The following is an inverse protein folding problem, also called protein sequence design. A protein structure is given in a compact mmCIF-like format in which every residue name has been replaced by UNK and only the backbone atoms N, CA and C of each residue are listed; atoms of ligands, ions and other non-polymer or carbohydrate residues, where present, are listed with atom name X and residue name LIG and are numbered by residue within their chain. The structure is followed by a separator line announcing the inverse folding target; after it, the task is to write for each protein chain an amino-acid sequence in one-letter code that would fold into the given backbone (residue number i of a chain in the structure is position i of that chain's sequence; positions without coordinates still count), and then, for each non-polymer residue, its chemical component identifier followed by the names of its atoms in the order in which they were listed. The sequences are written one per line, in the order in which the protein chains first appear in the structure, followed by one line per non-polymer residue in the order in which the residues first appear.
data_IF_375538809724
#
_entry.id   IF_375538809724
#
_cell.length_a   1.000
_cell.length_b   1.000
_cell.length_c   1.000
_cell.angle_alpha   90.00
_cell.angle_beta   90.00
_cell.angle_gamma   90.00
#
_symmetry.space_group_name_H-M   'P 1'
#
loop_
_entity.id
_entity.type
_entity.pdbx_description
1 polymer ?
#
# COMPACT_ATOMS: atom_id res chain seq x y z
N UNK A 1 -40.43 21.31 25.33
CA UNK A 1 -40.16 20.51 26.75
C UNK A 1 -40.56 18.96 26.35
N UNK A 2 -41.50 18.05 25.71
CA UNK A 2 -41.52 17.32 25.57
C UNK A 2 -40.97 16.66 24.18
N UNK A 3 -40.58 17.69 23.25
CA UNK A 3 -40.32 16.81 22.23
C UNK A 3 -38.23 16.82 22.78
N UNK A 4 -37.85 16.94 23.76
CA UNK A 4 -36.54 16.98 24.13
C UNK A 4 -36.48 15.16 24.92
N UNK A 5 -37.59 15.00 25.80
CA UNK A 5 -37.79 13.56 26.22
C UNK A 5 -38.19 12.36 25.00
N UNK A 6 -38.59 12.74 24.34
CA UNK A 6 -38.78 11.21 23.48
C UNK A 6 -37.29 11.06 22.73
N UNK A 7 -36.27 12.15 22.60
CA UNK A 7 -35.30 12.01 22.16
C UNK A 7 -34.39 10.96 22.99
N UNK A 8 -34.46 10.70 23.99
CA UNK A 8 -34.05 10.13 25.71
C UNK A 8 -34.38 8.67 25.49
N UNK A 9 -35.11 8.74 25.45
CA UNK A 9 -35.91 7.07 25.33
C UNK A 9 -35.49 6.36 24.40
N UNK A 10 -35.32 6.90 23.43
CA UNK A 10 -34.38 5.88 22.46
C UNK A 10 -33.14 4.86 22.28
N UNK A 11 -32.13 5.32 23.31
CA UNK A 11 -30.95 5.07 23.46
C UNK A 11 -31.14 4.05 24.32
N UNK A 12 -31.59 3.16 24.57
CA UNK A 12 -31.80 2.07 25.77
C UNK A 12 -32.74 0.84 25.05
N UNK A 13 -32.18 0.18 23.65
CA UNK A 13 -32.89 -0.54 23.52
C UNK A 13 -31.95 -1.56 24.01
N UNK A 14 -32.25 -2.62 24.73
CA UNK A 14 -31.17 -3.65 25.08
C UNK A 14 -31.34 -4.99 24.12
N UNK A 15 -30.20 -5.18 23.65
CA UNK A 15 -29.27 -6.09 22.97
C UNK A 15 -30.01 -7.22 23.24
N UNK A 16 -31.30 -7.59 22.95
CA UNK A 16 -31.70 -8.48 23.44
C UNK A 16 -31.21 -10.00 23.01
N UNK A 17 -30.67 -11.00 23.27
CA UNK A 17 -30.29 -11.87 23.26
C UNK A 17 -28.95 -13.08 22.74
N UNK A 18 -27.81 -11.68 22.80
CA UNK A 18 -26.36 -12.18 22.56
C UNK A 18 -25.84 -11.29 23.91
N UNK A 19 -25.01 -12.43 24.43
CA UNK A 19 -24.12 -11.81 25.47
C UNK A 19 -22.83 -10.93 24.78
N UNK A 20 -22.87 -9.71 25.07
CA UNK A 20 -21.24 -8.85 25.08
C UNK A 20 -20.31 -9.80 24.07
N UNK A 21 -19.53 -11.06 25.22
CA UNK A 21 -18.62 -11.88 25.10
C UNK A 21 -18.98 -12.84 23.60
N UNK A 22 -20.05 -13.55 23.39
CA UNK A 22 -20.64 -13.73 21.95
C UNK A 22 -20.57 -12.85 21.14
N UNK A 23 -21.09 -11.74 20.89
CA UNK A 23 -20.70 -10.68 19.81
C UNK A 23 -19.19 -10.22 19.54
N UNK A 24 -18.11 -10.64 20.95
CA UNK A 24 -17.07 -10.77 20.73
C UNK A 24 -16.38 -11.67 19.76
N UNK A 25 -16.59 -12.65 20.18
CA UNK A 25 -16.52 -13.98 19.69
C UNK A 25 -16.76 -14.55 18.21
N UNK A 26 -17.98 -14.09 17.80
CA UNK A 26 -18.56 -13.67 16.70
C UNK A 26 -17.32 -12.97 15.59
N UNK A 27 -17.58 -11.90 16.29
CA UNK A 27 -16.70 -10.53 15.99
C UNK A 27 -14.81 -11.23 15.25
N UNK A 28 -14.19 -11.59 16.65
CA UNK A 28 -13.11 -12.61 16.23
C UNK A 28 -13.24 -13.91 15.16
N UNK A 29 -13.98 -14.47 15.22
CA UNK A 29 -14.18 -15.43 14.08
C UNK A 29 -14.17 -14.79 13.04
N UNK A 30 -15.50 -13.95 12.72
CA UNK A 30 -15.64 -13.30 11.68
C UNK A 30 -13.85 -12.63 10.92
N UNK A 31 -13.22 -12.03 11.58
CA UNK A 31 -11.94 -11.32 11.57
C UNK A 31 -10.83 -12.32 10.96
N UNK A 32 -10.91 -13.28 11.72
CA UNK A 32 -9.84 -14.83 11.49
C UNK A 32 -10.64 -15.61 10.40
N UNK A 33 -11.92 -15.57 10.15
CA UNK A 33 -11.85 -16.05 8.99
C UNK A 33 -11.89 -15.78 7.51
N UNK A 34 -11.51 -14.44 7.80
CA UNK A 34 -11.17 -13.87 6.50
C UNK A 34 -9.67 -13.65 6.33
N UNK A 35 -9.08 -13.63 7.55
CA UNK A 35 -7.43 -13.82 7.18
C UNK A 35 -7.21 -15.12 6.99
N UNK A 36 -8.18 -16.36 7.19
CA UNK A 36 -7.69 -17.62 7.07
C UNK A 36 -8.11 -18.09 5.39
N UNK A 37 -8.81 -17.08 4.90
CA UNK A 37 -9.46 -17.26 3.57
C UNK A 37 -7.83 -16.64 2.76
N UNK A 38 -7.89 -15.37 2.78
CA UNK A 38 -6.63 -15.11 1.88
C UNK A 38 -5.21 -15.57 2.46
N UNK A 39 -5.31 -15.90 3.56
CA UNK A 39 -3.45 -16.84 3.92
C UNK A 39 -3.42 -18.12 3.11
N UNK A 40 -4.42 -18.64 3.58
CA UNK A 40 -4.83 -19.72 2.19
C UNK A 40 -4.79 -19.76 0.90
N UNK A 41 -4.74 -18.74 -0.07
CA UNK A 41 -5.34 -18.32 -1.21
C UNK A 41 -6.69 -19.00 -1.75
N UNK A 42 -7.68 -18.81 -0.71
CA UNK A 42 -8.84 -19.95 -1.03
C UNK A 42 -9.55 -18.74 -2.26
N UNK A 43 -9.25 -17.59 -1.71
CA UNK A 43 -10.02 -16.56 -2.55
C UNK A 43 -9.50 -15.32 -3.16
N UNK A 44 -9.96 -14.53 -3.88
CA UNK A 44 -9.61 -12.60 -3.87
C UNK A 44 -10.62 -11.96 -2.74
N UNK A 45 -9.22 -11.35 -2.14
CA UNK A 45 -9.87 -10.18 -1.31
C UNK A 45 -11.49 -9.35 -0.97
N UNK A 46 -11.72 -9.34 -2.16
CA UNK A 46 -13.11 -8.68 -2.17
C UNK A 46 -14.14 -10.00 -2.17
N UNK A 47 -13.92 -10.90 -2.46
CA UNK A 47 -14.94 -12.28 -2.46
C UNK A 47 -14.84 -12.07 -0.62
N UNK A 48 -13.96 -12.76 -0.11
CA UNK A 48 -13.38 -13.02 1.62
C UNK A 48 -14.29 -11.66 2.49
N UNK A 49 -14.31 -10.82 1.95
CA UNK A 49 -14.49 -9.41 2.67
C UNK A 49 -16.12 -9.50 3.07
N UNK A 50 -16.80 -9.56 1.88
CA UNK A 50 -18.21 -9.95 1.48
C UNK A 50 -19.09 -10.81 1.74
N UNK A 51 -18.49 -11.91 1.33
CA UNK A 51 -19.09 -13.52 1.88
C UNK A 51 -18.63 -13.68 3.85
N UNK A 52 -17.92 -12.97 3.88
CA UNK A 52 -17.76 -13.60 5.51
C UNK A 52 -18.59 -12.77 6.35
N UNK A 53 -18.51 -11.70 6.05
CA UNK A 53 -19.39 -10.57 6.31
C UNK A 53 -20.90 -10.54 5.91
N UNK A 54 -21.23 -11.13 5.12
CA UNK A 54 -22.55 -11.63 4.94
C UNK A 54 -23.31 -12.45 5.82
N UNK A 55 -21.96 -13.51 5.93
CA UNK A 55 -22.52 -14.75 6.71
C UNK A 55 -22.67 -14.11 8.04
N UNK A 56 -21.88 -13.54 8.53
CA UNK A 56 -21.88 -12.96 10.26
C UNK A 56 -22.95 -11.76 9.82
N UNK A 57 -23.88 -11.14 9.07
CA UNK A 57 -24.50 -10.13 9.14
C UNK A 57 -25.96 -11.30 9.39
N UNK A 58 -26.22 -12.28 8.63
CA UNK A 58 -27.11 -13.46 8.52
C UNK A 58 -27.24 -14.22 9.86
N UNK A 59 -26.09 -14.21 10.74
CA UNK A 59 -26.58 -14.42 12.04
C UNK A 59 -26.86 -13.70 12.98
N UNK A 60 -26.29 -12.68 12.99
CA UNK A 60 -26.66 -11.53 13.36
C UNK A 60 -28.36 -11.08 13.34
N UNK A 61 -28.86 -11.17 12.49
CA UNK A 61 -30.10 -11.28 12.00
C UNK A 61 -31.11 -11.94 12.40
N UNK A 62 -30.65 -13.61 12.39
CA UNK A 62 -31.22 -14.70 12.64
C UNK A 62 -31.38 -15.21 14.41
N UNK A 63 -30.59 -14.69 15.14
CA UNK A 63 -29.89 -14.12 16.42
C UNK A 63 -31.00 -12.94 17.06
N UNK A 64 -31.67 -12.53 16.31
CA UNK A 64 -32.23 -11.06 16.59
C UNK A 64 -31.58 -10.18 17.40
N UNK A 65 -30.23 -10.54 17.14
CA UNK A 65 -29.70 -9.29 17.57
C UNK A 65 -29.19 -7.92 16.86
N UNK A 66 -29.86 -8.11 15.84
CA UNK A 66 -30.21 -6.85 14.90
C UNK A 66 -31.54 -6.90 14.00
N UNK A 67 -32.23 -6.25 13.49
CA UNK A 67 -33.36 -5.81 12.17
C UNK A 67 -32.35 -5.96 11.10
N UNK A 68 -33.05 -6.74 10.02
CA UNK A 68 -32.63 -6.51 8.63
C UNK A 68 -32.37 -4.84 8.05
N UNK A 69 -32.92 -4.10 8.60
CA UNK A 69 -33.06 -3.26 8.65
C UNK A 69 -31.78 -1.85 8.66
N UNK A 70 -31.68 -2.14 10.00
CA UNK A 70 -30.40 -1.94 10.50
C UNK A 70 -29.36 -2.49 10.23
N UNK A 71 -28.94 -4.02 10.09
CA UNK A 71 -28.17 -4.18 9.29
C UNK A 71 -27.73 -3.77 7.92
N UNK A 72 -29.00 -3.28 7.07
CA UNK A 72 -29.05 -2.80 5.38
C UNK A 72 -28.06 -1.36 6.43
N UNK A 73 -28.68 -0.99 6.80
CA UNK A 73 -28.24 0.60 7.31
C UNK A 73 -26.52 0.42 7.30
N UNK A 74 -26.11 -0.39 8.37
CA UNK A 74 -24.39 -0.43 8.58
C UNK A 74 -23.65 -0.81 6.96
N UNK A 75 -24.58 -1.77 6.57
CA UNK A 75 -23.65 -2.24 5.16
C UNK A 75 -23.49 -0.61 4.59
N UNK A 76 -24.45 -0.03 4.45
CA UNK A 76 -24.58 0.94 3.60
C UNK A 76 -24.09 2.40 4.05
N UNK A 77 -23.72 2.55 5.47
CA UNK A 77 -22.56 3.56 5.69
C UNK A 77 -21.44 3.14 5.53
N UNK A 78 -21.04 1.57 5.78
CA UNK A 78 -19.84 1.25 5.71
C UNK A 78 -19.21 0.98 4.12
N UNK A 79 -20.02 1.17 3.50
CA UNK A 79 -19.49 1.07 1.66
C UNK A 79 -19.48 2.90 1.57
N UNK A 80 -20.24 3.64 2.31
CA UNK A 80 -20.32 4.95 1.92
C UNK A 80 -18.91 5.39 2.86
N UNK A 81 -18.53 5.05 3.39
CA UNK A 81 -17.14 5.30 4.19
C UNK A 81 -16.08 5.17 2.99
N UNK A 82 -16.17 4.19 2.40
CA UNK A 82 -14.97 4.01 1.36
C UNK A 82 -15.17 4.33 0.06
N UNK A 83 -16.05 4.64 -1.10
CA UNK A 83 -16.41 5.14 -1.36
C UNK A 83 -15.70 5.84 -2.07
N UNK A 84 -15.09 7.27 -1.88
CA UNK A 84 -14.17 8.54 -2.43
C UNK A 84 -12.63 7.20 -2.54
N UNK A 85 -12.08 6.86 -1.74
CA UNK A 85 -11.37 6.03 -2.15
C UNK A 85 -11.24 5.20 -3.04
N UNK A 86 -12.08 4.08 -3.23
CA UNK A 86 -12.19 3.08 -4.46
C UNK A 86 -12.52 3.70 -5.82
N UNK A 87 -12.71 4.94 -5.85
CA UNK A 87 -12.98 6.02 -7.03
C UNK A 87 -11.82 6.72 -7.21
N UNK A 88 -10.87 7.60 -5.85
CA UNK A 88 -9.36 7.57 -5.70
C UNK A 88 -8.51 6.75 -7.23
N UNK A 89 -9.00 5.58 -6.55
CA UNK A 89 -8.06 4.07 -6.98
C UNK A 89 -8.22 3.70 -8.49
N UNK A 90 -9.34 3.88 -8.75
CA UNK A 90 -9.81 3.59 -10.31
C UNK A 90 -9.19 4.75 -11.22
N UNK A 91 -9.22 6.17 -10.86
CA UNK A 91 -8.78 7.14 -11.29
C UNK A 91 -6.85 7.37 -11.20
N UNK A 92 -6.80 7.30 -10.03
CA UNK A 92 -5.33 6.74 -10.60
C UNK A 92 -4.64 6.42 -10.55
N UNK A 93 -4.69 4.70 -10.83
CA UNK A 93 -4.09 3.79 -12.01
C UNK A 93 -4.21 4.10 -13.55
N UNK A 94 -5.74 4.81 -13.54
CA UNK A 94 -5.87 5.18 -15.40
C UNK A 94 -4.64 6.29 -15.75
N UNK A 95 -4.75 7.30 -14.37
CA UNK A 95 -3.63 8.36 -14.81
C UNK A 95 -2.68 8.15 -15.38
N UNK A 96 -2.20 7.51 -14.26
CA UNK A 96 -0.74 6.75 -14.33
C UNK A 96 -0.22 6.15 -15.52
N UNK A 97 -1.26 4.90 -15.11
CA UNK A 97 -1.48 3.87 -16.50
C UNK A 97 -1.27 5.13 -18.13
N UNK A 98 -2.07 5.83 -18.21
CA UNK A 98 -1.81 6.56 -19.25
C UNK A 98 -0.89 7.56 -19.61
N UNK A 99 -0.40 7.95 -18.63
CA UNK A 99 1.65 8.67 -18.57
C UNK A 99 2.01 7.33 -18.52
N UNK A 100 2.38 5.62 -18.35
CA UNK A 100 3.18 5.72 -18.99
C UNK A 100 2.99 4.92 -20.27
N UNK A 101 1.80 4.86 -20.98
CA UNK A 101 1.26 3.97 -22.13
C UNK A 101 1.79 5.44 -23.12
N UNK A 102 1.66 6.40 -22.82
CA UNK A 102 2.18 7.79 -23.34
C UNK A 102 3.59 7.49 -23.57
N UNK A 103 4.90 6.78 -22.87
CA UNK A 103 6.11 6.62 -22.68
C UNK A 103 6.76 7.81 -21.86
N UNK A 104 6.11 8.61 -20.95
CA UNK A 104 6.55 9.61 -20.14
C UNK A 104 7.51 9.42 -19.38
N UNK A 105 7.06 8.08 -18.54
CA UNK A 105 8.43 7.43 -17.61
C UNK A 105 9.39 6.82 -18.46
N UNK A 106 9.23 6.29 -19.51
CA UNK A 106 10.86 5.77 -20.38
C UNK A 106 11.23 6.84 -20.74
N UNK A 107 10.68 8.12 -21.04
CA UNK A 107 11.85 9.30 -21.84
C UNK A 107 12.70 9.45 -20.59
N UNK A 108 11.56 9.57 -19.29
CA UNK A 108 12.52 10.28 -17.95
C UNK A 108 13.40 9.37 -17.65
N UNK A 109 13.44 8.27 -17.61
CA UNK A 109 14.46 7.43 -17.64
C UNK A 109 15.46 7.12 -18.38
N UNK A 110 14.76 6.85 -19.89
CA UNK A 110 16.24 6.81 -20.83
C UNK A 110 17.16 8.32 -20.67
N UNK A 111 16.06 9.52 -19.96
CA UNK A 111 17.31 10.33 -20.10
C UNK A 111 17.99 10.58 -18.91
N UNK A 112 17.65 9.55 -18.06
CA UNK A 112 18.75 9.38 -16.01
C UNK A 112 20.00 8.26 -16.59
N UNK A 113 19.37 7.23 -17.61
CA UNK A 113 20.42 6.25 -18.09
C UNK A 113 21.82 6.52 -18.44
N UNK A 114 21.18 7.49 -19.94
CA UNK A 114 22.30 8.55 -20.14
C UNK A 114 23.00 8.91 -19.50
N UNK A 115 23.45 8.91 -18.21
CA UNK A 115 24.07 9.47 -17.24
C UNK A 115 24.35 8.65 -16.50
N UNK A 116 24.17 7.02 -16.31
CA UNK A 116 24.70 6.47 -15.26
C UNK A 116 26.05 6.02 -16.02
N UNK A 117 27.04 6.10 -15.16
CA UNK A 117 28.59 6.17 -15.89
C UNK A 117 28.65 4.65 -14.86
N UNK A 118 30.05 4.16 -14.60
CA UNK A 118 30.96 2.84 -14.02
C UNK A 118 31.30 3.07 -12.51
N UNK A 119 30.60 4.07 -12.19
CA UNK A 119 30.71 4.33 -10.67
C UNK A 119 29.57 3.42 -9.52
N UNK A 120 30.00 2.54 -9.03
CA UNK A 120 29.31 1.74 -8.42
C UNK A 120 28.12 1.88 -7.11
N UNK A 121 28.38 3.16 -7.08
CA UNK A 121 27.53 4.24 -6.13
C UNK A 121 26.79 4.79 -6.55
N UNK A 122 27.61 5.54 -7.74
CA UNK A 122 26.32 6.46 -8.86
C UNK A 122 25.13 5.55 -9.19
N UNK A 123 25.41 4.13 -9.86
CA UNK A 123 24.64 3.36 -10.44
C UNK A 123 23.41 2.55 -9.03
N UNK A 124 24.16 2.80 -8.30
CA UNK A 124 23.45 2.36 -6.91
C UNK A 124 22.47 3.68 -6.78
N UNK A 125 22.67 4.51 -5.99
CA UNK A 125 21.79 5.97 -6.28
C UNK A 125 20.56 5.67 -7.93
N UNK A 126 21.16 5.97 -9.06
CA UNK A 126 20.20 6.11 -9.84
C UNK A 126 19.52 4.91 -9.71
N UNK A 127 19.65 3.71 -9.09
CA UNK A 127 18.33 2.58 -9.27
C UNK A 127 17.65 2.99 -8.56
N UNK A 128 17.95 3.85 -7.21
CA UNK A 128 17.37 4.26 -6.44
C UNK A 128 16.19 5.16 -6.88
N UNK A 129 16.46 5.93 -7.27
CA UNK A 129 15.91 7.27 -8.50
C UNK A 129 14.59 6.75 -9.16
N UNK A 130 15.25 6.05 -10.21
CA UNK A 130 14.11 5.40 -11.31
C UNK A 130 13.15 4.81 -10.19
N UNK A 131 13.52 3.91 -9.03
CA UNK A 131 12.32 3.15 -8.63
C UNK A 131 11.65 4.37 -7.80
N UNK A 132 12.19 5.23 -7.21
CA UNK A 132 11.20 6.52 -6.76
C UNK A 132 10.44 6.82 -8.11
N UNK A 133 10.98 7.46 -9.20
CA UNK A 133 10.20 7.92 -10.18
C UNK A 133 9.11 6.82 -11.25
N UNK A 134 9.58 5.45 -11.17
CA UNK A 134 8.98 4.35 -11.43
C UNK A 134 7.74 4.29 -10.48
N UNK A 135 7.51 4.15 -9.19
CA UNK A 135 6.47 3.96 -8.52
C UNK A 135 5.45 5.59 -8.19
N UNK A 136 5.76 6.46 -8.74
CA UNK A 136 4.66 7.63 -8.68
C UNK A 136 3.12 6.92 -9.27
N UNK A 137 2.85 5.55 -9.91
CA UNK A 137 1.79 5.27 -10.64
C UNK A 137 1.45 4.28 -8.84
N UNK A 138 2.53 3.96 -7.80
CA UNK A 138 1.92 3.17 -7.07
C UNK A 138 1.85 1.65 -7.10
N UNK A 139 2.37 1.85 -8.14
CA UNK A 139 2.02 0.05 -8.66
C UNK A 139 3.34 -0.39 -8.45
N UNK A 140 3.28 -1.56 -7.92
CA UNK A 140 4.81 -2.74 -7.47
C UNK A 140 4.81 -3.16 -8.89
N UNK A 141 4.33 -3.27 -10.09
CA UNK A 141 4.44 -4.53 -10.64
C UNK A 141 5.32 -3.45 -11.92
N UNK A 142 4.53 -2.59 -12.29
CA UNK A 142 4.75 -1.31 -13.73
C UNK A 142 6.44 -0.88 -12.53
N UNK A 143 7.05 -0.75 -11.45
CA UNK A 143 7.45 -0.47 -11.01
C UNK A 143 9.13 -1.19 -11.25
N UNK A 144 8.66 -2.77 -10.97
CA UNK A 144 9.39 -3.27 -11.39
C UNK A 144 10.16 -4.00 -12.27
N UNK A 145 8.95 -3.67 -13.37
CA UNK A 145 8.90 -3.81 -15.20
C UNK A 145 10.08 -2.96 -15.47
N UNK A 146 10.08 -1.50 -15.14
CA UNK A 146 10.71 -0.17 -15.24
C UNK A 146 12.25 -0.36 -14.62
N UNK A 147 12.34 -0.57 -13.83
CA UNK A 147 13.67 -0.53 -12.95
C UNK A 147 14.18 -1.69 -13.22
N UNK A 148 14.02 -2.82 -13.24
CA UNK A 148 15.00 -3.95 -13.24
C UNK A 148 15.64 -4.12 -15.23
N UNK A 149 14.77 -4.08 -15.80
CA UNK A 149 15.38 -4.44 -17.17
C UNK A 149 16.10 -3.16 -17.43
N UNK A 150 16.07 -1.76 -16.92
CA UNK A 150 16.58 -0.95 -17.09
C UNK A 150 18.29 -1.06 -16.65
N UNK A 151 17.93 -1.42 -15.06
CA UNK A 151 19.23 -1.56 -14.03
C UNK A 151 20.09 -2.81 -14.38
N UNK A 152 19.56 -3.52 -14.80
CA UNK A 152 20.33 -4.80 -14.11
C UNK A 152 21.16 -5.38 -15.52
N UNK A 153 20.71 -5.04 -17.01
CA UNK A 153 22.70 -4.91 -17.35
C UNK A 153 23.61 -4.25 -16.98
N UNK A 154 23.56 -3.05 -16.17
CA UNK A 154 24.22 -2.18 -15.80
C UNK A 154 25.12 -2.90 -14.31
N UNK A 155 24.27 -3.59 -13.41
CA UNK A 155 25.03 -4.55 -12.27
C UNK A 155 25.51 -5.68 -12.90
N UNK A 156 24.97 -6.24 -14.10
CA UNK A 156 25.51 -7.13 -14.59
C UNK A 156 27.12 -6.73 -14.95
N UNK A 157 26.99 -5.40 -15.90
CA UNK A 157 29.02 -5.09 -16.49
C UNK A 157 29.59 -4.74 -15.07
N UNK A 158 28.84 -4.27 -13.98
CA UNK A 158 29.70 -4.10 -12.85
C UNK A 158 29.87 -5.11 -11.31
N UNK A 159 29.57 -6.43 -12.26
CA UNK A 159 29.58 -6.97 -11.01
C UNK A 159 29.24 -7.11 -9.59
N UNK A 160 28.06 -6.20 -9.80
CA UNK A 160 27.11 -6.08 -8.79
C UNK A 160 26.03 -7.02 -8.93
N UNK A 161 25.78 -7.12 -7.16
CA UNK A 161 24.50 -8.51 -6.93
C UNK A 161 23.20 -8.01 -7.03
N UNK A 162 22.51 -8.68 -7.57
CA UNK A 162 21.19 -8.33 -8.14
C UNK A 162 20.08 -8.42 -6.81
N UNK A 163 20.23 -9.01 -5.83
CA UNK A 163 20.01 -8.83 -4.62
C UNK A 163 19.86 -7.28 -3.77
N UNK A 164 21.16 -6.65 -4.09
CA UNK A 164 21.42 -5.60 -3.95
C UNK A 164 20.13 -4.59 -4.93
N UNK A 165 20.03 -4.93 -6.15
CA UNK A 165 19.10 -4.09 -6.98
C UNK A 165 17.92 -4.02 -6.26
N UNK A 166 17.21 -4.72 -6.18
CA UNK A 166 16.01 -5.17 -5.21
C UNK A 166 15.66 -4.55 -4.02
N UNK A 167 17.18 -4.90 -3.47
CA UNK A 167 17.08 -3.90 -2.02
C UNK A 167 16.84 -2.51 -2.19
N UNK A 168 17.34 -2.36 -2.75
CA UNK A 168 17.50 -0.60 -3.32
C UNK A 168 16.21 -0.22 -4.09
N UNK A 169 15.73 -1.51 -4.62
CA UNK A 169 14.40 -0.79 -5.30
C UNK A 169 13.33 -1.21 -4.69
N UNK A 170 13.23 -1.91 -3.44
CA UNK A 170 11.91 -2.09 -2.87
C UNK A 170 11.87 -0.94 -1.54
N UNK A 171 13.24 -0.06 -1.26
CA UNK A 171 13.28 0.84 -0.05
C UNK A 171 12.50 1.86 -0.41
N UNK A 172 12.91 2.18 -2.15
CA UNK A 172 12.43 3.28 -2.70
C UNK A 172 11.09 3.11 -3.03
N UNK A 173 10.06 2.01 -3.04
CA UNK A 173 8.82 1.56 -3.97
C UNK A 173 8.00 1.68 -2.00
N UNK A 174 9.00 1.36 -1.09
CA UNK A 174 8.10 1.32 0.27
C UNK A 174 7.86 2.99 0.73
N UNK A 175 8.32 3.94 0.41
CA UNK A 175 8.49 5.09 0.53
C UNK A 175 7.62 6.03 -0.35
N UNK A 176 7.50 5.46 -1.29
CA UNK A 176 6.33 5.71 -2.58
C UNK A 176 4.92 5.20 -1.96
N UNK A 177 4.86 4.03 -1.49
CA UNK A 177 3.58 3.95 -0.76
C UNK A 177 3.29 4.66 -0.07
N UNK A 178 4.05 6.05 0.75
CA UNK A 178 3.10 6.51 1.79
C UNK A 178 2.44 7.88 0.74
N UNK A 179 2.29 8.07 -0.43
CA UNK A 179 1.74 9.07 -1.33
C UNK A 179 0.11 8.64 -1.15
N UNK A 180 -0.64 9.60 -1.39
CA UNK A 180 -2.33 9.71 -0.82
C UNK A 180 -3.19 8.52 -1.84
N UNK A 181 -2.35 8.18 -3.31
CA UNK A 181 -2.77 7.39 -3.87
C UNK A 181 -1.83 6.36 -3.71
N UNK A 182 -1.22 6.06 -2.74
CA UNK A 182 -0.46 4.61 -2.44
C UNK A 182 -1.50 3.65 -2.24
N UNK A 183 -1.40 2.36 -2.28
CA UNK A 183 -2.16 1.55 -2.01
C UNK A 183 -2.52 0.85 -0.65
N UNK A 184 -1.16 1.21 0.36
CA UNK A 184 -1.35 1.06 1.99
C UNK A 184 -2.21 2.49 2.67
N UNK A 185 -1.46 3.68 2.10
CA UNK A 185 -2.14 5.01 2.47
C UNK A 185 -3.81 4.70 2.81
N UNK A 186 -3.93 4.95 1.54
CA UNK A 186 -5.48 4.46 0.87
C UNK A 186 -6.50 3.51 1.82
N UNK A 187 -5.82 2.32 2.18
CA UNK A 187 -6.54 1.36 2.66
C UNK A 187 -6.87 1.87 4.59
N UNK A 188 -5.26 2.31 4.94
CA UNK A 188 -5.60 2.80 6.03
C UNK A 188 -7.00 3.85 6.49
N UNK A 189 -6.68 4.92 5.53
CA UNK A 189 -7.75 5.98 5.49
C UNK A 189 -9.03 5.87 5.79
N UNK A 190 -8.90 4.71 5.00
CA UNK A 190 -10.40 4.23 4.44
C UNK A 190 -10.82 3.57 5.74
N UNK A 191 -10.21 3.20 6.34
CA UNK A 191 -10.13 2.06 7.59
C UNK A 191 -10.85 3.35 9.21
N UNK A 192 -10.16 3.97 9.08
CA UNK A 192 -10.01 5.18 10.24
C UNK A 192 -10.99 6.38 9.83
N UNK A 193 -11.80 5.88 8.87
CA UNK A 193 -12.87 7.28 8.08
C UNK A 193 -12.29 8.95 7.68
N UNK A 194 -10.72 8.70 7.18
CA UNK A 194 -10.25 9.54 6.74
C UNK A 194 -10.02 9.73 5.32
N UNK A 195 -10.13 11.18 4.91
CA UNK A 195 -9.53 11.59 3.24
C UNK A 195 -7.89 10.91 3.58
N UNK A 196 -7.91 10.14 2.17
CA UNK A 196 -6.45 10.25 1.75
C UNK A 196 -5.13 10.87 2.00
N UNK A 197 -5.83 12.49 1.40
CA UNK A 197 -4.92 13.30 1.83
C UNK A 197 -4.42 13.86 3.07
N UNK A 198 -5.51 13.76 3.67
CA UNK A 198 -5.46 14.43 4.93
C UNK A 198 -4.04 13.25 5.99
N UNK A 199 -4.39 12.00 5.84
CA UNK A 199 -3.66 11.08 6.16
C UNK A 199 -2.34 11.18 5.54
N UNK A 200 -1.92 11.56 4.22
CA UNK A 200 -0.89 12.05 3.86
C UNK A 200 -0.47 13.16 4.21
N UNK A 201 -0.72 14.09 4.31
CA UNK A 201 -0.25 15.14 5.17
C UNK A 201 0.23 14.97 6.60
N UNK A 202 0.19 14.06 7.68
CA UNK A 202 0.34 14.10 8.53
C UNK A 202 1.67 12.59 8.07
N UNK A 203 1.63 11.78 7.24
CA UNK A 203 2.62 11.21 6.70
C UNK A 203 3.58 11.81 6.19
N UNK A 204 3.96 13.08 5.93
CA UNK A 204 4.86 13.78 5.02
C UNK A 204 6.30 14.41 5.73
N UNK A 205 6.22 14.44 6.70
CA UNK A 205 7.06 14.27 7.71
C UNK A 205 8.23 12.97 7.66
N UNK A 206 7.64 11.93 7.83
CA UNK A 206 7.98 10.40 7.35
C UNK A 206 8.06 9.80 6.22
N UNK A 207 7.68 10.88 5.29
CA UNK A 207 8.15 10.71 3.74
C UNK A 207 9.30 11.41 3.59
N UNK A 208 9.32 12.07 3.72
CA UNK A 208 10.85 13.13 3.89
C UNK A 208 11.96 12.46 4.60
N UNK A 209 12.07 11.55 5.36
CA UNK A 209 12.46 10.51 6.38
C UNK A 209 12.83 8.94 5.69
N UNK A 210 11.91 8.93 5.27
CA UNK A 210 11.97 7.73 4.06
C UNK A 210 12.69 8.12 3.11
N UNK A 211 12.60 8.75 2.32
CA UNK A 211 13.71 9.48 0.97
C UNK A 211 15.54 9.30 1.83
N UNK A 212 15.40 9.91 3.18
CA UNK A 212 16.84 10.23 3.21
C UNK A 212 17.09 9.01 3.64
N UNK A 213 16.45 8.16 4.20
CA UNK A 213 16.77 6.29 4.59
C UNK A 213 17.18 5.62 2.74
N UNK A 214 16.01 5.93 2.52
CA UNK A 214 16.39 5.21 0.97
C UNK A 214 17.47 5.55 0.08
N UNK A 215 17.85 6.98 -0.02
CA UNK A 215 19.30 7.50 -0.42
C UNK A 215 19.92 6.91 0.43
N UNK A 216 20.37 6.85 1.58
CA UNK A 216 21.06 6.29 2.49
C UNK A 216 21.74 5.15 2.21
N UNK A 217 20.52 3.84 2.43
CA UNK A 217 20.55 2.28 1.91
C UNK A 217 21.18 2.58 0.16
N UNK A 218 20.68 3.35 -0.56
CA UNK A 218 21.97 3.26 -2.22
C UNK A 218 23.16 3.65 -1.70
N UNK A 219 23.22 4.68 -0.74
CA UNK A 219 25.04 4.61 -0.45
C UNK A 219 25.72 3.59 -0.07
N UNK A 220 24.78 3.40 1.00
CA UNK A 220 25.51 2.29 1.82
C UNK A 220 26.01 0.66 1.33
N UNK A 221 24.65 0.52 0.68
CA UNK A 221 24.75 -0.67 0.05
C UNK A 221 26.00 -0.74 -1.69
N UNK A 222 25.71 0.52 -2.32
CA UNK A 222 26.63 1.03 -3.25
C UNK A 222 27.87 0.69 -3.05
N UNK A 223 28.46 1.57 -1.31
CA UNK A 223 29.84 1.37 -1.02
C UNK A 223 30.18 0.04 -1.11
N UNK A 224 29.16 -0.79 -0.05
CA UNK A 224 29.42 -2.13 0.38
C UNK A 224 29.83 -2.88 -0.79
N UNK A 225 29.18 -2.51 -1.96
CA UNK A 225 29.01 -3.26 -3.20
C UNK A 225 30.77 -3.48 -3.99
N UNK A 226 30.76 -1.71 -3.94
CA UNK A 226 32.63 -1.51 -4.53
C UNK A 226 33.41 -1.75 -3.66
N UNK A 227 33.17 -1.97 -2.17
CA UNK A 227 34.48 -2.83 -1.57
C UNK A 227 34.36 -4.52 -1.39
N UNK A 228 32.95 -5.24 -1.86
CA UNK A 228 32.91 -6.69 -2.25
C UNK A 228 33.98 -6.61 -3.92
N UNK A 229 33.26 -5.61 -4.72
CA UNK A 229 34.25 -5.91 -6.00
C UNK A 229 35.50 -5.72 -6.34
N UNK A 230 36.31 -4.80 -5.37
CA UNK A 230 37.47 -4.66 -5.31
C UNK A 230 37.88 -5.62 -4.66
N UNK A 231 37.26 -7.06 -3.96
CA UNK A 231 38.14 -7.81 -3.09
C UNK A 231 38.32 -9.25 -3.99
N UNK A 232 37.23 -9.14 -4.97
CA UNK A 232 36.99 -10.23 -6.24
C UNK A 232 38.29 -10.97 -6.94
N UNK A 233 38.54 -11.87 -7.31
CA UNK A 233 39.76 -12.30 -8.22
C UNK A 233 38.92 -12.55 -10.27
N UNK A 234 39.78 -12.52 -10.85
CA UNK A 234 39.00 -12.78 -11.96
C UNK A 234 37.83 -14.06 -11.96
N UNK A 235 38.21 -15.55 -11.29
CA UNK A 235 37.77 -16.25 -11.32
C UNK A 235 36.14 -15.86 -10.66
N UNK A 236 36.23 -15.45 -9.28
CA UNK A 236 34.87 -14.90 -8.77
C UNK A 236 34.15 -13.95 -9.28
N UNK A 237 35.15 -12.92 -10.86
CA UNK A 237 34.30 -12.04 -11.71
C UNK A 237 33.65 -12.86 -12.65
N UNK A 238 34.33 -13.67 -13.29
CA UNK A 238 33.38 -14.51 -14.12
C UNK A 238 32.30 -15.41 -14.03
N UNK A 239 31.85 -15.83 -12.50
CA UNK A 239 31.18 -16.72 -11.85
C UNK A 239 30.06 -15.69 -11.76
N UNK A 240 30.41 -14.81 -11.22
CA UNK A 240 29.35 -13.35 -11.12
C UNK A 240 28.43 -12.91 -12.41
N UNK A 241 29.66 -13.25 -14.00
CA UNK A 241 29.03 -12.73 -14.58
C UNK A 241 28.06 -14.14 -15.34
N UNK A 242 28.05 -15.20 -15.23
CA UNK A 242 27.62 -16.52 -15.28
C UNK A 242 26.11 -16.18 -14.56
N UNK A 243 25.74 -15.81 -13.90
CA UNK A 243 24.69 -15.41 -12.95
C UNK A 243 23.81 -14.69 -13.83
N UNK A 244 23.64 -14.36 -14.87
CA UNK A 244 22.74 -13.45 -15.28
C UNK A 244 22.44 -13.99 -16.90
N UNK A 245 21.31 -14.61 -17.07
CA UNK A 245 20.38 -15.61 -18.13
C UNK A 245 19.72 -14.42 -18.53
N UNK A 246 20.28 -13.92 -19.88
CA UNK A 246 19.69 -13.56 -21.07
C UNK A 246 18.37 -13.30 -21.58
N UNK A 247 17.14 -13.10 -20.87
CA UNK A 247 16.27 -13.22 -21.38
C UNK A 247 15.90 -12.01 -22.17
N UNK A 248 15.57 -12.16 -23.15
CA UNK A 248 14.85 -11.01 -23.91
C UNK A 248 13.51 -10.72 -23.85
N UNK A 249 12.77 -9.86 -22.88
CA UNK A 249 11.36 -9.36 -23.31
C UNK A 249 11.40 -7.97 -23.55
N UNK A 250 11.84 -7.44 -24.71
CA UNK A 250 11.02 -6.30 -25.30
C UNK A 250 10.04 -6.26 -26.40
N UNK A 251 9.01 -5.54 -26.07
CA UNK A 251 7.94 -5.32 -27.42
C UNK A 251 6.74 -4.80 -27.31
N UNK A 252 6.41 -4.44 -26.71
CA UNK A 252 4.81 -3.89 -26.49
C UNK A 252 4.17 -2.23 -25.97
N UNK A 253 5.42 -1.66 -25.47
CA UNK A 253 5.20 -0.48 -25.36
C UNK A 253 5.06 1.08 -26.05
N UNK A 254 5.98 0.32 -27.59
CA UNK A 254 6.28 1.41 -28.46
C UNK A 254 4.90 2.26 -29.83
N UNK A 255 3.85 1.54 -29.21
CA UNK A 255 2.78 1.53 -30.22
C UNK A 255 1.79 2.90 -29.20
N UNK A 256 1.78 2.59 -28.37
CA UNK A 256 1.28 3.76 -27.79
C UNK A 256 1.59 5.15 -27.06
N UNK A 257 2.96 4.92 -27.59
CA UNK A 257 4.17 5.90 -27.21
C UNK A 257 3.71 7.32 -27.51
N UNK A 258 4.09 8.56 -27.01
CA UNK A 258 3.38 9.99 -27.61
C UNK A 258 4.53 10.73 -27.36
N UNK A 259 5.83 10.67 -27.83
CA UNK A 259 7.19 11.13 -27.64
C UNK A 259 6.77 13.01 -27.48
N UNK A 260 6.07 13.52 -28.62
CA UNK A 260 5.88 14.79 -28.99
C UNK A 260 4.89 15.78 -27.77
N UNK A 261 4.11 14.76 -26.84
CA UNK A 261 3.03 15.04 -26.12
C UNK A 261 3.79 14.77 -24.28
N UNK A 262 5.30 14.63 -24.33
CA UNK A 262 5.90 14.75 -23.34
C UNK A 262 6.08 15.46 -22.33
N UNK A 263 6.33 16.68 -22.70
CA UNK A 263 6.34 17.83 -22.10
C UNK A 263 4.99 18.59 -21.06
N UNK A 264 3.62 17.96 -22.30
CA UNK A 264 2.58 18.13 -21.62
C UNK A 264 2.16 16.97 -20.37
N UNK A 265 2.52 16.13 -20.27
CA UNK A 265 2.31 14.94 -19.78
C UNK A 265 3.20 14.94 -18.53
N UNK A 266 4.39 15.76 -18.61
CA UNK A 266 5.14 16.00 -17.42
C UNK A 266 4.26 17.41 -16.95
N UNK A 267 4.20 18.36 -17.11
CA UNK A 267 3.47 19.55 -16.74
C UNK A 267 1.66 19.23 -16.23
N UNK A 268 1.55 18.12 -16.85
CA UNK A 268 -0.01 18.02 -16.26
C UNK A 268 -0.10 17.01 -15.17
N UNK A 269 1.19 16.23 -15.18
CA UNK A 269 1.19 15.30 -13.86
C UNK A 269 1.83 16.46 -12.37
N UNK A 270 2.96 17.11 -12.71
CA UNK A 270 2.53 18.08 -11.73
C UNK A 270 1.78 18.90 -11.49
N UNK A 271 0.80 19.88 -12.61
CA UNK A 271 0.09 20.09 -11.92
C UNK A 271 -1.29 19.40 -11.25
N UNK A 272 -1.31 18.40 -11.43
CA UNK A 272 -2.54 17.16 -11.11
C UNK A 272 -1.55 17.10 -9.33
N UNK A 273 -0.64 17.19 -8.92
CA UNK A 273 0.00 16.87 -7.90
C UNK A 273 0.48 17.36 -7.37
N UNK A 274 0.19 19.17 -7.61
CA UNK A 274 -0.08 20.42 -6.99
C UNK A 274 -1.52 20.84 -6.35
N UNK A 275 -1.81 20.55 -7.18
CA UNK A 275 -3.36 20.37 -6.87
C UNK A 275 -3.72 19.54 -5.79
N UNK A 276 -3.54 18.41 -5.73
CA UNK A 276 -3.30 17.33 -4.57
C UNK A 276 -2.99 18.03 -3.18
N UNK A 277 -2.08 18.72 -3.65
CA UNK A 277 -0.98 19.16 -2.05
C UNK A 277 -1.69 20.23 -1.86
N UNK A 278 -2.06 21.21 -2.49
CA UNK A 278 -3.10 22.51 -2.57
C UNK A 278 -4.50 22.09 -1.53
N UNK A 279 -5.09 20.66 -1.72
CA UNK A 279 -6.30 20.25 -1.31
C UNK A 279 -7.54 21.06 -1.42
N UNK A 280 -7.61 21.65 -2.77
CA UNK A 280 -8.88 22.35 -2.87
C UNK A 280 -9.98 21.27 -3.60
N UNK A 281 -9.99 20.76 -4.21
CA UNK A 281 -10.93 19.56 -4.62
C UNK A 281 -10.67 17.98 -3.79
N UNK A 282 -11.67 17.19 -4.03
CA UNK A 282 -11.53 15.77 -3.64
C UNK A 282 -10.47 15.49 -4.67
N UNK A 283 -9.63 14.10 -3.97
CA UNK A 283 -8.35 13.99 -4.37
C UNK A 283 -8.48 12.88 -5.79
N UNK A 284 -9.98 11.77 -5.73
CA UNK A 284 -10.42 11.55 -6.98
C UNK A 284 -11.03 12.27 -7.97
N UNK A 285 -11.51 13.50 -7.89
CA UNK A 285 -11.55 14.33 -9.08
C UNK A 285 -10.74 15.03 -9.63
N UNK A 286 -9.73 15.26 -8.76
CA UNK A 286 -8.26 15.75 -8.94
C UNK A 286 -7.97 14.89 -10.17
N UNK A 287 -7.49 13.48 -9.95
CA UNK A 287 -7.59 12.64 -11.24
C UNK A 287 -8.46 12.09 -12.29
N UNK A 288 -9.93 12.21 -12.22
CA UNK A 288 -10.52 12.28 -13.16
C UNK A 288 -10.36 13.15 -14.15
N UNK A 289 -10.04 14.55 -13.59
CA UNK A 289 -9.61 15.38 -14.71
C UNK A 289 -8.11 15.23 -15.38
N UNK A 290 -7.50 15.14 -15.05
CA UNK A 290 -5.94 14.28 -15.37
C UNK A 290 -6.14 13.52 -16.14
N UNK A 291 -6.81 12.41 -15.83
CA UNK A 291 -7.21 11.45 -17.03
C UNK A 291 -8.28 11.63 -18.06
N UNK A 292 -8.93 12.67 -17.75
CA UNK A 292 -9.41 13.17 -19.34
C UNK A 292 -8.68 13.70 -20.27
N UNK A 293 -7.69 14.84 -19.50
CA UNK A 293 -7.16 15.72 -19.99
C UNK A 293 -5.97 14.47 -20.55
N UNK A 294 -5.09 13.48 -19.77
CA UNK A 294 -4.06 12.69 -20.15
C UNK A 294 -4.47 11.92 -21.84
N UNK A 295 -5.95 11.10 -21.40
CA UNK A 295 -6.47 10.72 -23.06
C UNK A 295 -6.57 11.32 -23.71
N UNK A 296 -7.30 12.95 -23.52
CA UNK A 296 -7.83 13.17 -24.69
C UNK A 296 -6.47 14.01 -25.79
N UNK A 297 -5.37 14.84 -25.09
CA UNK A 297 -4.44 15.12 -25.47
C UNK A 297 -3.43 14.14 -26.19
N UNK A 298 -3.11 12.97 -25.43
CA UNK A 298 -2.50 12.14 -26.02
C UNK A 298 -3.13 10.97 -27.12
N UNK A 299 -4.34 10.69 -27.11
CA UNK A 299 -5.10 9.79 -28.23
C UNK A 299 -5.93 10.09 -28.82
N UNK A 300 -6.25 9.81 -29.65
CA UNK A 300 -7.62 10.33 -30.71
C UNK A 300 -8.25 9.39 -31.44
N UNK A 301 -9.54 9.74 -30.81
CA UNK A 301 -11.03 8.95 -31.30
C UNK A 301 -11.03 7.90 -30.23
N UNK A 302 -12.53 7.60 -30.36
CA UNK A 302 -13.53 7.51 -29.58
C UNK A 302 -12.75 5.58 -29.28
N UNK A 303 -12.53 5.13 -30.32
CA UNK A 303 -11.96 3.57 -30.31
C UNK A 303 -11.05 3.65 -29.40
N UNK A 304 -9.69 4.48 -29.56
CA UNK A 304 -8.39 4.52 -29.02
C UNK A 304 -9.04 4.95 -27.19
N UNK A 305 -9.72 5.92 -26.96
CA UNK A 305 -9.64 6.45 -26.23
C UNK A 305 -10.57 5.17 -25.01
N UNK A 306 -11.47 4.47 -25.84
CA UNK A 306 -12.15 3.04 -25.16
C UNK A 306 -11.37 1.82 -24.93
N UNK A 307 -10.42 1.74 -26.07
CA UNK A 307 -9.20 0.56 -25.79
C UNK A 307 -8.25 1.22 -24.18
N UNK A 308 -7.88 2.62 -24.41
CA UNK A 308 -6.71 2.46 -22.86
C UNK A 308 -7.73 2.66 -21.49
N UNK A 309 -9.05 2.60 -21.94
CA UNK A 309 -9.64 3.00 -20.39
C UNK A 309 -9.68 1.38 -19.92
N UNK A 310 -9.72 0.66 -21.47
CA UNK A 310 -9.95 -0.89 -20.86
C UNK A 310 -8.80 -1.64 -20.70
N UNK A 311 -7.69 -1.16 -21.38
CA UNK A 311 -6.50 -1.73 -20.62
C UNK A 311 -5.99 -1.73 -19.23
N UNK A 312 -6.68 -0.77 -18.78
CA UNK A 312 -6.01 -0.13 -16.86
C UNK A 312 -7.22 -0.68 -16.27
N UNK A 313 -8.52 -1.33 -17.17
CA UNK A 313 -10.03 -1.58 -16.51
C UNK A 313 -9.35 -2.92 -15.28
N UNK A 314 -8.64 -3.92 -15.25
CA UNK A 314 -8.76 -4.54 -14.22
C UNK A 314 -7.88 -4.12 -13.06
N UNK A 315 -7.49 -3.60 -13.48
CA UNK A 315 -6.47 -3.08 -12.05
C UNK A 315 -7.24 -2.63 -11.63
N UNK A 316 -7.59 -1.49 -11.85
CA UNK A 316 -8.41 -0.59 -11.53
C UNK A 316 -9.82 -1.00 -10.48
N UNK A 317 -10.90 -1.80 -11.24
CA UNK A 317 -11.19 -2.37 -10.90
C UNK A 317 -11.43 -3.40 -9.53
N UNK A 318 -10.64 -4.62 -9.82
CA UNK A 318 -9.60 -5.41 -8.89
C UNK A 318 -9.58 -4.63 -7.71
N UNK A 319 -8.70 -3.39 -7.47
CA UNK A 319 -8.75 -2.55 -6.23
C UNK A 319 -10.19 -1.99 -5.71
N UNK A 320 -10.44 -1.44 -6.59
CA UNK A 320 -11.81 -0.66 -6.43
C UNK A 320 -12.67 -1.71 -5.70
N UNK A 321 -13.49 -2.53 -5.98
CA UNK A 321 -13.65 -3.94 -5.56
C UNK A 321 -13.46 -4.51 -4.05
N UNK A 322 -12.26 -4.40 -4.03
CA UNK A 322 -11.47 -4.89 -2.83
C UNK A 322 -12.13 -3.87 -1.72
N UNK A 323 -11.68 -2.78 -1.56
CA UNK A 323 -12.25 -1.70 -1.24
C UNK A 323 -13.89 -1.38 -0.72
N UNK A 324 -14.54 -1.32 -2.04
CA UNK A 324 -16.09 -1.40 -1.04
C UNK A 324 -16.80 -2.82 -0.49
N UNK A 325 -15.89 -4.17 -1.24
CA UNK A 325 -16.27 -5.45 -0.20
C UNK A 325 -16.04 -5.11 1.48
N UNK A 326 -14.15 -4.62 1.40
CA UNK A 326 -13.94 -4.24 3.17
C UNK A 326 -14.84 -2.99 3.46
N UNK A 327 -15.46 -1.91 2.74
CA UNK A 327 -16.84 -1.57 3.35
C UNK A 327 -17.98 -2.12 4.02
N UNK A 328 -18.49 -2.93 3.38
CA UNK A 328 -19.30 -3.66 3.88
C UNK A 328 -19.26 -4.32 5.39
N UNK A 329 -17.78 -5.33 4.83
CA UNK A 329 -17.21 -5.88 6.23
C UNK A 329 -17.14 -5.07 7.06
N UNK A 330 -16.48 -3.76 7.03
CA UNK A 330 -16.49 -2.68 8.15
C UNK A 330 -18.01 -1.96 8.72
N UNK A 331 -18.61 -1.74 8.06
CA UNK A 331 -20.32 -1.75 8.41
C UNK A 331 -20.82 -2.82 9.29
N UNK A 332 -20.80 -4.15 9.19
CA UNK A 332 -20.80 -5.16 9.60
C UNK A 332 -20.65 -5.10 10.87
N UNK A 333 -19.29 -5.34 10.96
CA UNK A 333 -18.63 -4.97 12.27
C UNK A 333 -17.96 -3.77 13.16
N UNK A 334 -17.98 -3.16 12.56
CA UNK A 334 -17.99 -1.59 13.05
C UNK A 334 -18.84 -0.82 13.25
N UNK A 335 -20.16 -0.34 12.50
CA UNK A 335 -21.44 -0.05 12.91
C UNK A 335 -22.24 -0.77 13.64
N UNK A 336 -21.98 -1.82 13.94
CA UNK A 336 -22.63 -3.11 14.46
C UNK A 336 -22.36 -2.42 16.25
N UNK A 337 -21.23 -2.51 16.32
CA UNK A 337 -20.54 -2.23 17.75
C UNK A 337 -19.95 -3.86 17.82
N UNK A 338 -20.04 -4.57 17.43
CA UNK A 338 -19.17 -5.86 17.47
C UNK A 338 -17.55 -5.25 18.00
N UNK A 339 -17.00 -4.48 16.92
CA UNK A 339 -15.60 -4.32 16.53
C UNK A 339 -15.38 -3.60 18.45
N UNK A 340 -16.07 -3.03 19.02
CA UNK A 340 -15.91 -2.49 19.87
C UNK A 340 -15.81 -3.65 21.50
N UNK A 341 -16.88 -4.35 21.60
CA UNK A 341 -17.33 -5.29 22.27
C UNK A 341 -15.78 -6.11 22.50
N UNK A 342 -14.84 -6.69 20.49
CA UNK A 342 -14.08 -7.57 20.60
C UNK A 342 -12.78 -6.56 21.44
N UNK A 343 -12.91 -4.93 21.00
CA UNK A 343 -11.66 -4.01 21.79
C UNK A 343 -11.95 -4.07 23.46
N UNK A 344 -13.06 -4.03 24.13
CA UNK A 344 -13.12 -4.46 25.22
C UNK A 344 -12.71 -5.61 26.24
N UNK A 345 -13.23 -6.59 24.72
CA UNK A 345 -12.70 -8.12 26.00
C UNK A 345 -11.36 -8.42 25.35
N UNK A 346 -10.62 -7.59 24.26
CA UNK A 346 -9.01 -7.66 24.58
C UNK A 346 -8.65 -6.43 25.76
N UNK A 347 -9.29 -5.69 25.74
CA UNK A 347 -8.38 -4.55 26.99
C UNK A 347 -8.16 -5.18 28.07
N UNK A 348 -9.22 -6.33 28.29
CA UNK A 348 -8.92 -6.46 29.76
C UNK A 348 -7.65 -7.55 29.93
N UNK A 349 -7.02 -8.16 28.74
CA UNK A 349 -6.06 -8.84 28.76
C UNK A 349 -5.11 -8.29 28.51
N UNK A 350 -5.09 -7.08 27.91
CA UNK A 350 -3.88 -6.37 27.56
C UNK A 350 -3.70 -5.17 29.24
N UNK A 351 -2.01 -5.81 29.84
CA UNK A 351 -2.31 -4.64 30.82
C UNK A 351 -2.23 -3.05 30.37
N UNK A 352 -2.72 -2.12 31.21
CA UNK A 352 -2.86 -1.29 31.06
C UNK A 352 -1.39 -0.08 30.55
N UNK A 353 -0.69 -0.38 31.11
CA UNK A 353 0.49 -0.04 30.73
C UNK A 353 1.36 -0.31 29.59
N UNK A 354 0.92 -1.47 28.79
CA UNK A 354 0.85 -1.56 27.46
C UNK A 354 0.37 -1.32 26.59
N UNK A 355 -0.84 -1.17 26.42
CA UNK A 355 -2.34 -0.20 26.08
C UNK A 355 -1.99 0.58 24.94
N UNK A 356 -0.99 1.51 25.82
CA UNK A 356 -0.88 3.15 25.42
C UNK A 356 0.06 3.26 24.15
N UNK A 357 0.82 1.80 24.59
CA UNK A 357 2.09 2.02 23.63
C UNK A 357 2.02 0.91 22.55
N UNK A 358 0.40 0.55 22.32
CA UNK A 358 0.28 -0.17 20.88
C UNK A 358 0.72 0.75 19.30
N UNK A 359 0.77 1.74 18.72
CA UNK A 359 1.40 2.64 17.59
C UNK A 359 2.91 1.62 17.68
N UNK A 360 3.22 1.87 19.10
CA UNK A 360 4.95 1.35 18.83
C UNK A 360 5.08 -0.47 18.80
N UNK A 361 4.22 -0.88 19.75
CA UNK A 361 3.96 -2.32 19.43
C UNK A 361 4.04 -3.36 18.20
N UNK A 362 2.97 -2.43 17.62
CA UNK A 362 2.83 -2.92 16.15
C UNK A 362 3.35 -2.32 15.00
N UNK A 363 4.12 -1.05 15.31
CA UNK A 363 5.26 -0.64 14.81
C UNK A 363 6.22 -1.53 14.53
N UNK A 364 7.19 -2.24 15.74
CA UNK A 364 8.28 -3.26 15.64
C UNK A 364 7.73 -4.17 15.06
N UNK A 365 6.09 -4.84 15.51
CA UNK A 365 6.10 -5.65 14.14
C UNK A 365 5.70 -6.09 13.27
N UNK A 366 5.54 -4.84 12.57
CA UNK A 366 4.92 -4.25 11.25
C UNK A 366 5.60 -5.33 10.02
N UNK A 367 7.15 -4.60 9.78
CA UNK A 367 7.83 -5.56 9.03
C UNK A 367 7.58 -7.44 9.43
N UNK A 368 7.35 -8.32 10.42
CA UNK A 368 7.67 -9.79 10.67
C UNK A 368 6.01 -9.61 10.04
N UNK A 369 5.27 -9.30 10.53
CA UNK A 369 3.65 -9.52 9.76
C UNK A 369 3.48 -9.16 8.63
N UNK A 370 4.09 -8.43 7.79
CA UNK A 370 4.44 -8.02 6.60
C UNK A 370 4.65 -9.65 6.00
N UNK A 371 5.42 -10.37 6.65
CA UNK A 371 5.60 -11.81 5.70
C UNK A 371 4.56 -12.77 6.14
N UNK A 372 3.67 -12.25 6.64
CA UNK A 372 2.47 -13.14 7.36
C UNK A 372 1.12 -13.07 6.66
N UNK A 373 1.28 -11.41 6.69
CA UNK A 373 0.00 -10.90 6.06
C UNK A 373 0.00 -9.84 4.63
N UNK A 374 -0.91 -10.05 3.91
CA UNK A 374 -1.09 -9.60 2.46
C UNK A 374 -1.83 -8.13 2.81
N UNK A 375 -1.54 -7.13 1.81
CA UNK A 375 -1.55 -5.83 2.23
C UNK A 375 -3.34 -5.62 2.73
N UNK A 376 -4.57 -6.30 2.05
CA UNK A 376 -5.41 -6.07 2.66
C UNK A 376 -5.70 -7.02 3.92
N UNK A 377 -5.06 -7.90 4.58
CA UNK A 377 -5.57 -9.03 5.65
C UNK A 377 -5.01 -7.94 6.87
N UNK A 378 -3.68 -7.02 6.53
CA UNK A 378 -3.38 -6.67 7.15
C UNK A 378 -4.14 -5.09 7.73
N UNK A 379 -4.46 -4.45 6.87
CA UNK A 379 -5.15 -2.92 6.86
C UNK A 379 -6.38 -3.40 6.80
N UNK A 380 -7.66 -4.23 6.80
CA UNK A 380 -8.89 -4.12 6.62
C UNK A 380 -9.15 -4.87 7.64
N UNK A 381 -8.21 -6.14 7.41
CA UNK A 381 -8.26 -7.51 9.03
C UNK A 381 -7.51 -6.40 10.43
N UNK A 382 -6.76 -6.36 10.45
CA UNK A 382 -5.73 -6.03 11.76
C UNK A 382 -5.89 -4.76 12.11
N UNK A 383 -6.02 -3.39 11.33
CA UNK A 383 -6.03 -1.99 11.81
C UNK A 383 -7.46 -1.66 12.39
N UNK A 384 -8.43 -2.65 12.01
CA UNK A 384 -9.58 -1.85 12.84
C UNK A 384 -10.08 -2.52 14.32
N UNK A 385 -9.23 -3.70 14.37
CA UNK A 385 -9.27 -4.37 15.85
C UNK A 385 -7.83 -3.30 16.56
N UNK A 386 -7.37 -3.05 16.12
CA UNK A 386 -6.44 -2.07 16.78
C UNK A 386 -6.25 -0.99 17.14
N UNK A 387 -7.45 -0.23 15.90
CA UNK A 387 -7.63 1.10 16.53
C UNK A 387 -8.98 0.57 17.39
N UNK A 388 -9.85 0.20 17.83
CA UNK A 388 -10.76 -0.41 18.26
C UNK A 388 -9.82 -0.61 19.88
N UNK A 389 -9.24 -1.57 20.09
CA UNK A 389 -8.54 -1.88 20.88
C UNK A 389 -7.48 -0.30 21.42
N UNK A 390 -7.15 0.35 20.72
CA UNK A 390 -6.38 1.99 20.79
C UNK A 390 -7.39 2.43 21.50
N UNK A 391 -8.36 2.68 21.20
CA UNK A 391 -9.30 3.42 21.77
C UNK A 391 -9.51 3.41 23.27
N UNK A 392 -9.86 2.14 23.80
CA UNK A 392 -9.79 1.63 24.99
C UNK A 392 -9.09 2.31 25.90
N UNK A 393 -8.00 2.67 25.48
CA UNK A 393 -6.88 2.97 25.74
C UNK A 393 -6.12 4.66 26.17
N UNK A 394 -6.90 5.41 25.20
CA UNK A 394 -7.26 6.65 24.65
C UNK A 394 -6.04 7.04 23.59
N UNK A 395 -5.59 6.16 22.71
CA UNK A 395 -4.90 6.19 21.65
C UNK A 395 -5.22 6.28 20.07
N UNK A 396 -5.26 7.92 19.85
CA UNK A 396 -5.92 8.29 18.51
C UNK A 396 -5.70 7.23 17.37
N UNK A 397 -6.33 6.94 16.73
CA UNK A 397 -6.28 6.07 15.70
C UNK A 397 -5.33 6.42 14.72
N UNK A 398 -5.29 7.68 14.23
CA UNK A 398 -4.29 8.17 13.71
C UNK A 398 -2.94 7.42 13.64
N UNK A 399 -2.68 7.64 14.76
CA UNK A 399 -0.91 7.31 15.15
C UNK A 399 -0.95 5.51 15.09
N UNK A 400 -2.11 5.05 15.06
CA UNK A 400 -2.02 3.47 15.00
C UNK A 400 -1.85 3.18 13.47
N UNK A 401 -2.67 3.74 12.50
CA UNK A 401 -2.74 3.78 11.54
C UNK A 401 -1.10 4.31 10.73
N UNK A 402 -0.38 5.16 11.05
CA UNK A 402 0.65 5.99 10.46
C UNK A 402 1.73 4.88 10.95
N UNK A 403 1.79 4.51 12.68
CA UNK A 403 2.80 3.50 12.52
C UNK A 403 2.76 1.96 11.86
N UNK A 404 1.98 1.66 11.43
CA UNK A 404 1.51 0.29 10.62
C UNK A 404 1.66 0.69 8.50
N UNK A 405 1.41 1.82 8.79
CA UNK A 405 1.75 2.43 7.12
C UNK A 405 3.16 2.21 7.03
N UNK A 406 4.01 3.02 7.81
CA UNK A 406 5.46 3.65 7.76
C UNK A 406 6.08 2.59 7.98
N UNK A 407 5.95 1.77 9.03
CA UNK A 407 6.79 0.44 9.10
C UNK A 407 6.55 -0.41 8.55
N UNK A 408 4.78 -1.10 8.11
CA UNK A 408 5.12 -2.28 6.66
C UNK A 408 5.16 -1.73 6.05
N UNK A 409 5.42 -0.64 5.41
CA UNK A 409 5.64 -0.34 4.18
C UNK A 409 7.08 -0.76 3.36
N UNK A 410 7.95 -0.93 4.37
CA UNK A 410 9.28 -0.92 4.56
C UNK A 410 9.35 -2.58 4.10
N UNK A 411 8.52 -3.34 4.37
CA UNK A 411 8.50 -4.55 4.12
C UNK A 411 7.60 -5.19 2.70
N UNK A 412 6.79 -4.16 2.52
CA UNK A 412 5.59 -4.42 1.24
C UNK A 412 5.95 -5.19 0.09
N UNK A 413 7.19 -5.22 -0.25
CA UNK A 413 7.69 -5.90 -1.99
C UNK A 413 8.93 -6.99 -1.25
N UNK A 414 8.84 -7.39 0.09
CA UNK A 414 10.06 -8.19 0.10
C UNK A 414 8.79 -9.94 0.70
N UNK A 415 7.91 -9.47 0.88
CA UNK A 415 6.77 -10.15 1.17
C UNK A 415 6.17 -11.39 0.33
N UNK A 416 6.44 -12.80 1.14
CA UNK A 416 6.13 -14.20 0.10
C UNK A 416 4.63 -13.88 0.01
N UNK A 417 3.67 -12.93 -0.07
CA UNK A 417 2.33 -12.99 0.04
C UNK A 417 2.11 -12.26 -0.95
N UNK A 418 3.03 -10.86 -1.39
CA UNK A 418 2.65 -9.92 -2.39
C UNK A 418 3.00 -10.07 -3.73
N UNK A 419 1.86 -10.06 -4.43
CA UNK A 419 2.35 -10.81 -5.82
C UNK A 419 2.99 -10.26 -6.91
N UNK A 420 3.28 -8.75 -6.65
CA UNK A 420 4.48 -7.89 -7.19
C UNK A 420 6.17 -8.33 -6.89
N UNK A 421 6.24 -9.22 -5.31
CA UNK A 421 7.19 -9.46 -5.28
C UNK A 421 7.81 -11.02 -6.00
N UNK A 422 7.14 -11.56 -6.88
CA UNK A 422 7.26 -12.37 -7.49
C UNK A 422 7.66 -11.98 -8.85
N UNK A 423 7.02 -10.91 -9.15
CA UNK A 423 7.57 -10.28 -10.28
C UNK A 423 9.13 -10.09 -10.69
N UNK A 424 9.61 -9.19 -9.23
CA UNK A 424 10.66 -8.60 -9.14
C UNK A 424 11.46 -9.29 -8.89
N UNK A 425 11.51 -10.81 -8.10
CA UNK A 425 12.43 -11.44 -7.88
C UNK A 425 12.79 -12.42 -9.59
N UNK A 426 11.15 -12.43 -10.54
CA UNK A 426 11.50 -13.10 -11.63
C UNK A 426 12.36 -12.58 -12.93
N UNK A 427 11.95 -10.93 -12.22
CA UNK A 427 12.65 -10.15 -13.50
C UNK A 427 14.62 -9.95 -12.78
N UNK A 428 14.33 -10.38 -12.05
CA UNK A 428 15.95 -10.55 -11.18
C UNK A 428 16.43 -11.35 -11.34
N UNK A 429 15.86 -12.53 -11.90
CA UNK A 429 16.21 -13.90 -11.61
C UNK A 429 17.15 -14.41 -9.94
N UNK A 430 16.31 -14.11 -8.92
CA UNK A 430 16.67 -14.18 -7.28
C UNK A 430 15.74 -15.01 -7.08
N UNK A 431 15.89 -16.31 -5.84
CA UNK A 431 15.03 -17.06 -5.42
C UNK A 431 14.45 -16.00 -4.19
N UNK A 432 13.09 -16.12 -3.92
CA UNK A 432 12.34 -15.58 -2.80
C UNK A 432 12.69 -15.74 -1.57
N UNK A 433 13.10 -16.88 -0.74
CA UNK A 433 14.26 -17.01 -0.10
C UNK A 433 15.52 -16.15 -0.26
N UNK A 434 16.38 -15.88 -1.38
CA UNK A 434 17.56 -15.53 -1.38
C UNK A 434 17.57 -13.43 -1.04
N UNK A 435 16.18 -13.08 -1.55
CA UNK A 435 15.57 -12.13 -1.44
C UNK A 435 15.13 -11.84 -0.14
N UNK A 436 14.14 -12.66 0.32
CA UNK A 436 13.73 -11.86 1.72
C UNK A 436 15.33 -12.42 3.01
N UNK A 437 15.24 -12.69 2.84
CA UNK A 437 17.35 -13.42 3.43
C UNK A 437 17.68 -11.80 3.49
N UNK A 438 18.54 -11.51 2.90
CA UNK A 438 18.98 -10.18 1.72
C UNK A 438 18.66 -9.39 2.68
N UNK A 439 17.02 -9.14 2.41
CA UNK A 439 16.50 -7.71 2.43
C UNK A 439 15.97 -7.58 4.04
N UNK A 440 15.47 -8.62 4.66
CA UNK A 440 14.89 -8.59 5.61
C UNK A 440 15.19 -7.77 7.06
N UNK A 441 16.65 -8.21 7.34
CA UNK A 441 17.05 -7.32 8.15
C UNK A 441 17.17 -6.13 8.38
N UNK A 442 17.96 -5.74 6.67
CA UNK A 442 17.69 -4.16 6.80
C UNK A 442 16.75 -3.35 6.80
N UNK A 443 15.44 -3.95 6.17
CA UNK A 443 14.31 -3.21 5.89
C UNK A 443 13.75 -3.38 7.38
N UNK A 444 13.70 -4.21 8.24
CA UNK A 444 13.34 -4.19 9.70
C UNK A 444 14.02 -3.16 10.25
N UNK A 445 15.68 -2.59 10.22
CA UNK A 445 15.94 -2.12 10.58
C UNK A 445 16.02 -0.28 10.22
N UNK A 446 15.33 -0.37 9.11
CA UNK A 446 14.76 0.80 8.72
C UNK A 446 13.51 1.22 9.28
N UNK A 447 12.26 0.05 9.03
CA UNK A 447 11.10 0.40 9.86
C UNK A 447 11.51 0.87 11.39
N UNK A 448 12.33 0.37 11.93
CA UNK A 448 12.55 0.59 13.41
C UNK A 448 13.05 2.41 13.57
N UNK A 449 13.78 2.59 12.53
CA UNK A 449 14.48 4.13 12.01
C UNK A 449 13.50 4.47 12.29
N UNK A 450 12.82 4.39 11.06
CA UNK A 450 11.28 5.11 10.76
C UNK A 450 10.38 5.23 12.25
N UNK A 451 10.30 4.35 12.79
CA UNK A 451 9.44 3.72 13.65
C UNK A 451 9.95 5.10 15.18
N UNK A 452 10.77 5.42 15.21
CA UNK A 452 12.09 6.32 16.77
C UNK A 452 11.73 7.59 15.46
N UNK A 453 12.39 7.85 14.30
CA UNK A 453 11.85 8.96 13.55
C UNK A 453 10.73 9.57 14.26
N UNK A 454 9.21 8.95 14.08
CA UNK A 454 8.11 8.87 14.07
C UNK A 454 7.80 9.41 15.47
N UNK A 455 8.39 8.68 16.44
CA UNK A 455 8.14 9.31 17.65
C UNK A 455 9.01 10.44 17.98
N UNK A 456 10.08 10.68 17.37
CA UNK A 456 10.78 12.35 17.82
C UNK A 456 10.42 13.53 17.16
N UNK A 457 9.68 12.93 15.68
CA UNK A 457 8.92 14.26 14.91
C UNK A 457 7.48 14.60 15.48
N UNK A 458 6.93 13.82 17.01
CA UNK A 458 5.44 13.61 17.02
C UNK A 458 4.68 13.45 16.05
N UNK A 459 5.16 12.49 14.74
CA UNK A 459 4.18 11.60 13.98
C UNK A 459 3.49 10.71 14.80
N UNK A 460 4.00 9.79 15.48
CA UNK A 460 3.14 8.55 16.17
C UNK A 460 3.86 9.30 17.49
N UNK A 461 2.25 9.22 17.86
CA UNK A 461 2.35 9.20 19.64
C UNK A 461 1.61 8.09 20.67
N UNK A 462 1.73 8.03 21.64
CA UNK A 462 1.26 6.94 22.75
C UNK A 462 0.47 7.29 24.14
#
# INVERSE_FOLDING_TARGET
MILLRNLRGKKERKLTNMSDTILALLGFATVIAVIVLLLRNVTVPALAFVSVSTITAAVLVATGAFTLDEMAGFIKEGVKGVHGTAVLFIFSVLFFGVMTDAGMFDKIIGALMKKVGNNVVGVALMTCLIAIIGHLDGGGASTFLITIPAMLPVYKRLHMRRETLLLICVTAMGVMNLMPWGGPTMRAASVIEMEPNDLWFQLMPMQVVGFVLAIGTAIFWGLQEKKRIATLDAAALAAEAEKYDDSDEDAKSAELARPQFFIFNVILTLAVIIVLVMDIFPSYYVFMVGCALGILVNYRGKKLHSSIIKSHASAGLSMASTILCAGVFLGVLSKSGIMEKMAVMMANVIPTSLGKFLPVIIGVLSVPLALLFDTDSYFYGLLPVLVSVGNQFGVNPAHIAIAMVVCRNCATFISPVAPATYLGIGLAGVEIKDHIKYCFGWQWGVSIVCLVAGLILGVIQF
#
